data_IF_666183486010
#
_entry.id   IF_666183486010
#
_cell.length_a   1.000
_cell.length_b   1.000
_cell.length_c   1.000
_cell.angle_alpha   90.00
_cell.angle_beta   90.00
_cell.angle_gamma   90.00
#
_symmetry.space_group_name_H-M   'P 1'
#
loop_
_entity.id
_entity.type
_entity.pdbx_description
1 polymer ?
#
# COMPACT_ATOMS: atom_id res chain seq x y z
N UNK A 1 -1.53 -22.26 13.47
CA UNK A 1 -1.10 -21.51 14.21
C UNK A 1 -1.60 -20.26 15.10
N UNK A 2 -1.14 -20.41 15.85
CA UNK A 2 -2.19 -19.36 17.53
C UNK A 2 -2.20 -17.70 17.03
N UNK A 3 -3.27 -17.65 16.70
CA UNK A 3 -3.52 -16.29 16.30
C UNK A 3 -3.00 -15.02 17.47
N UNK A 4 -2.22 -14.42 16.80
CA UNK A 4 -1.64 -13.33 17.53
C UNK A 4 -2.45 -12.65 18.88
N UNK A 5 -2.31 -12.79 19.51
CA UNK A 5 -3.53 -12.07 20.94
C UNK A 5 -3.67 -10.67 20.05
N UNK A 6 -5.15 -10.51 20.09
CA UNK A 6 -5.84 -9.07 19.11
C UNK A 6 -6.35 -8.18 20.31
N UNK A 7 -5.50 -7.24 20.50
CA UNK A 7 -5.59 -6.00 21.77
C UNK A 7 -7.29 -5.43 21.61
N UNK A 8 -7.80 -4.90 21.99
CA UNK A 8 -8.97 -4.02 21.68
C UNK A 8 -8.77 -2.97 21.48
N UNK A 9 -9.38 -2.21 21.01
CA UNK A 9 -8.86 -0.43 21.08
C UNK A 9 -9.13 0.26 22.39
N UNK A 10 -9.79 -0.16 23.24
CA UNK A 10 -9.80 0.22 24.59
C UNK A 10 -8.44 -0.42 25.41
N UNK A 11 -8.26 -1.48 25.05
CA UNK A 11 -6.45 -2.44 25.86
C UNK A 11 -5.35 -0.53 25.18
N UNK A 12 -5.70 -1.38 23.50
CA UNK A 12 -4.43 -0.19 23.33
C UNK A 12 -4.64 1.54 23.73
N UNK A 13 -5.66 1.83 23.72
CA UNK A 13 -5.85 3.77 24.37
C UNK A 13 -5.34 3.24 26.31
N UNK A 14 -5.77 2.10 26.59
CA UNK A 14 -5.04 1.81 27.65
C UNK A 14 -3.65 1.97 27.77
N UNK A 15 -2.72 1.40 26.96
CA UNK A 15 -1.42 1.25 26.95
C UNK A 15 -0.68 2.02 26.57
N UNK A 16 -1.64 3.33 25.29
CA UNK A 16 -0.90 4.44 25.42
C UNK A 16 -0.94 5.24 26.47
N UNK A 17 -2.01 5.52 27.02
CA UNK A 17 -2.33 6.28 28.60
C UNK A 17 -1.36 5.90 29.50
N UNK A 18 -0.99 4.79 29.75
CA UNK A 18 -0.06 4.23 30.46
C UNK A 18 1.61 4.57 30.55
N UNK A 19 1.77 5.01 29.24
CA UNK A 19 3.21 5.42 28.85
C UNK A 19 3.53 6.28 28.26
N UNK A 20 3.17 7.66 28.71
CA UNK A 20 3.67 9.13 28.14
C UNK A 20 4.19 9.35 27.63
N UNK A 21 5.28 8.89 27.92
CA UNK A 21 7.10 8.82 27.33
C UNK A 21 7.16 8.05 26.22
N UNK A 22 6.28 7.20 25.98
CA UNK A 22 6.54 6.61 24.37
C UNK A 22 5.78 6.80 23.31
N UNK A 23 6.30 7.31 22.27
CA UNK A 23 5.48 7.56 20.89
C UNK A 23 5.20 6.50 20.41
N UNK A 24 3.78 6.69 19.84
CA UNK A 24 3.13 5.73 19.06
C UNK A 24 2.51 6.27 17.80
N UNK A 25 2.40 4.94 17.28
CA UNK A 25 2.18 5.34 15.35
C UNK A 25 0.85 4.24 15.43
N UNK A 26 -0.46 5.13 14.78
CA UNK A 26 -1.23 4.05 14.66
C UNK A 26 -1.39 4.07 13.26
N UNK A 27 -1.83 2.80 13.07
CA UNK A 27 -2.17 1.96 11.59
C UNK A 27 -3.56 1.46 11.50
N UNK A 28 -3.94 1.37 10.14
CA UNK A 28 -5.02 0.78 9.90
C UNK A 28 -4.61 -0.89 10.02
N UNK A 29 -3.63 -1.60 9.28
CA UNK A 29 -3.94 -3.12 9.14
C UNK A 29 -2.64 -3.35 10.04
N UNK A 30 -2.97 -4.68 10.27
CA UNK A 30 -1.60 -5.67 10.68
C UNK A 30 -0.72 -5.32 9.68
N UNK A 31 -0.33 -5.75 8.08
CA UNK A 31 0.44 -5.94 7.11
C UNK A 31 1.10 -4.37 7.13
N UNK A 32 0.92 -3.60 8.01
CA UNK A 32 1.37 -2.37 7.60
C UNK A 32 2.53 -1.81 9.09
N UNK A 33 2.09 -2.97 10.06
CA UNK A 33 2.93 -2.46 11.21
C UNK A 33 4.21 -3.06 10.57
N UNK A 34 4.58 -4.62 10.17
CA UNK A 34 6.06 -4.59 9.91
C UNK A 34 6.55 -3.89 8.45
N UNK A 35 5.89 -3.16 8.00
CA UNK A 35 6.34 -2.51 6.88
C UNK A 35 6.82 -1.03 7.56
N UNK A 36 5.80 -0.28 7.93
CA UNK A 36 6.22 1.12 8.96
C UNK A 36 7.45 0.99 10.20
N UNK A 37 7.16 -0.15 10.45
CA UNK A 37 8.62 -0.38 11.44
C UNK A 37 9.81 -0.33 11.11
N UNK A 38 9.69 -1.25 9.66
CA UNK A 38 11.25 -1.51 8.87
C UNK A 38 11.42 -0.03 8.80
N UNK A 39 10.56 0.83 8.03
CA UNK A 39 10.38 2.19 7.67
C UNK A 39 11.25 2.81 8.59
N UNK A 40 10.96 3.30 9.45
CA UNK A 40 11.31 3.87 10.98
C UNK A 40 12.30 3.42 11.30
N UNK A 41 12.91 2.19 11.69
CA UNK A 41 13.94 1.47 11.68
C UNK A 41 15.14 2.15 11.27
N UNK A 42 15.21 2.32 9.95
CA UNK A 42 15.90 2.46 8.57
C UNK A 42 16.05 4.04 8.92
N UNK A 43 15.93 5.18 9.20
CA UNK A 43 15.65 6.36 9.07
C UNK A 43 15.67 7.26 10.58
N UNK A 44 15.58 6.29 11.88
CA UNK A 44 15.89 6.91 12.99
C UNK A 44 16.84 6.38 13.03
N UNK A 45 17.67 7.26 14.55
CA UNK A 45 19.22 6.86 14.62
C UNK A 45 18.74 5.32 15.78
N UNK A 46 20.05 4.52 15.25
CA UNK A 46 20.34 3.22 16.28
C UNK A 46 20.51 3.88 18.03
N UNK A 47 19.34 2.79 18.36
CA UNK A 47 19.04 3.54 19.79
C UNK A 47 17.77 3.69 20.74
N UNK A 48 17.42 4.05 19.51
CA UNK A 48 15.63 5.04 19.76
C UNK A 48 14.43 4.46 19.85
N UNK A 49 15.06 2.93 19.33
CA UNK A 49 13.61 2.13 19.03
C UNK A 49 12.91 1.33 20.12
N UNK A 50 13.30 1.82 21.51
CA UNK A 50 12.82 1.81 22.58
C UNK A 50 11.47 2.96 22.83
N UNK A 51 11.86 3.91 22.22
CA UNK A 51 11.29 5.17 22.26
C UNK A 51 10.25 5.58 21.57
N UNK A 52 9.76 4.54 20.45
CA UNK A 52 8.27 4.50 20.21
C UNK A 52 8.22 3.29 19.05
N UNK A 53 6.59 2.94 19.07
CA UNK A 53 6.07 1.61 19.16
C UNK A 53 5.00 2.01 17.67
N UNK A 54 5.00 0.96 16.84
CA UNK A 54 3.59 0.57 15.77
C UNK A 54 2.54 0.72 16.38
N UNK A 55 1.23 0.67 16.03
CA UNK A 55 0.26 -0.25 16.74
C UNK A 55 -0.96 -0.05 15.39
N UNK A 56 -1.88 -1.64 15.03
CA UNK A 56 -2.70 -1.51 14.09
C UNK A 56 -3.66 -1.20 14.90
N UNK A 57 -5.03 -0.38 14.46
CA UNK A 57 -6.60 -0.68 15.13
C UNK A 57 -7.46 -1.15 14.23
N UNK A 58 -7.17 -1.97 13.17
CA UNK A 58 -8.24 -2.81 12.24
C UNK A 58 -9.04 -1.72 11.56
N UNK A 59 -8.20 -0.41 10.55
CA UNK A 59 -9.49 -0.18 9.58
C UNK A 59 -9.09 1.11 9.91
N UNK A 60 -9.64 2.10 8.84
CA UNK A 60 -9.91 3.56 9.36
C UNK A 60 -11.06 4.16 9.87
N UNK A 61 -12.05 3.41 9.92
CA UNK A 61 -12.88 3.82 11.36
C UNK A 61 -12.23 4.23 12.40
N UNK A 62 -11.51 3.08 12.68
CA UNK A 62 -11.18 2.69 14.16
C UNK A 62 -9.86 3.57 14.58
N UNK A 63 -8.99 4.34 13.72
CA UNK A 63 -7.73 5.13 13.60
C UNK A 63 -8.55 6.24 13.54
N UNK A 64 -9.60 6.24 13.04
CA UNK A 64 -10.32 8.27 13.39
C UNK A 64 -10.66 8.14 15.18
N UNK A 65 -11.42 6.98 15.43
CA UNK A 65 -12.15 6.82 16.42
C UNK A 65 -11.22 6.95 17.94
N UNK A 66 -10.16 6.51 17.24
CA UNK A 66 -8.80 6.39 18.46
C UNK A 66 -8.34 7.80 18.66
N UNK A 67 -8.35 8.43 17.23
CA UNK A 67 -7.74 10.04 17.18
C UNK A 67 -8.52 11.17 17.94
N UNK A 68 -10.12 10.73 18.14
CA UNK A 68 -11.45 11.65 18.31
C UNK A 68 -10.94 11.22 20.38
N UNK A 69 -11.13 9.98 20.56
CA UNK A 69 -10.92 9.74 21.73
C UNK A 69 -9.60 9.95 22.73
N UNK A 70 -8.50 10.31 21.79
CA UNK A 70 -7.26 10.22 22.76
C UNK A 70 -6.46 11.85 22.16
N UNK A 71 -6.38 12.56 23.16
CA UNK A 71 -5.87 14.14 22.94
C UNK A 71 -4.35 14.05 23.26
N UNK A 72 -3.84 12.82 23.78
CA UNK A 72 -1.84 13.45 23.83
C UNK A 72 -1.66 13.43 22.70
N UNK A 73 -0.07 14.00 22.88
CA UNK A 73 0.51 14.44 21.99
C UNK A 73 1.74 13.12 21.83
N UNK A 74 1.99 12.38 22.26
CA UNK A 74 2.63 11.18 22.01
C UNK A 74 2.15 10.32 21.14
N UNK A 75 1.22 10.54 20.37
CA UNK A 75 0.31 9.69 19.19
C UNK A 75 0.90 10.75 17.90
N UNK A 76 0.75 9.76 16.81
CA UNK A 76 0.43 10.03 15.50
C UNK A 76 -0.21 8.78 14.78
N UNK A 77 -0.82 9.02 13.72
CA UNK A 77 -1.94 8.53 13.42
C UNK A 77 -1.80 8.44 11.42
N UNK A 78 -1.19 7.24 10.87
CA UNK A 78 -1.47 6.52 9.07
C UNK A 78 -2.73 5.96 9.08
N UNK A 79 -3.02 6.96 7.88
CA UNK A 79 -4.06 6.18 6.82
C UNK A 79 -4.09 5.96 5.51
N UNK A 80 -4.88 4.92 4.85
CA UNK A 80 -4.71 5.01 3.44
C UNK A 80 -5.51 6.14 2.89
N UNK A 81 -5.24 6.57 1.63
CA UNK A 81 -6.03 7.70 0.87
C UNK A 81 -6.98 6.72 0.66
N UNK A 82 -7.11 5.70 -0.22
CA UNK A 82 -8.55 5.24 -0.58
C UNK A 82 -9.37 5.45 -1.55
N UNK A 83 -10.58 5.50 -1.75
CA UNK A 83 -11.28 6.33 -2.59
C UNK A 83 -12.15 6.95 -1.16
N UNK A 84 -11.50 7.51 -0.28
CA UNK A 84 -12.69 8.11 0.82
C UNK A 84 -11.84 9.00 1.13
N UNK A 85 -12.84 10.77 0.83
CA UNK A 85 -12.49 11.76 1.27
C UNK A 85 -12.24 12.23 3.27
N UNK A 86 -11.56 11.88 3.06
CA UNK A 86 -10.72 11.76 4.65
C UNK A 86 -10.68 13.60 5.13
N UNK A 87 -11.95 14.10 5.72
CA UNK A 87 -12.12 15.31 5.96
C UNK A 87 -11.75 15.87 7.35
N UNK A 88 -10.36 15.60 8.00
CA UNK A 88 -9.74 15.29 9.25
C UNK A 88 -8.43 16.64 8.97
N UNK A 89 -8.29 17.84 9.36
CA UNK A 89 -6.96 18.39 9.09
C UNK A 89 -6.58 18.36 10.41
N UNK A 90 -6.99 17.33 11.37
CA UNK A 90 -5.78 16.97 12.38
C UNK A 90 -4.23 16.81 11.89
N UNK A 91 -3.63 17.47 12.79
CA UNK A 91 -2.04 17.31 12.39
C UNK A 91 -1.28 16.32 12.79
N UNK A 92 -2.14 15.46 13.77
CA UNK A 92 -1.40 14.37 14.33
C UNK A 92 -1.88 13.02 13.54
N UNK A 93 -2.68 13.16 12.70
CA UNK A 93 -3.07 12.58 10.88
C UNK A 93 -1.96 12.54 9.70
N UNK A 94 -1.73 11.75 9.27
CA UNK A 94 -1.07 11.51 7.71
C UNK A 94 -2.00 10.47 6.98
N UNK A 95 -2.64 11.24 6.19
CA UNK A 95 -3.12 10.82 4.97
C UNK A 95 -1.67 10.24 4.25
N UNK A 96 -2.12 9.11 3.32
CA UNK A 96 -1.24 8.88 2.15
C UNK A 96 -1.62 9.16 1.15
N UNK A 97 -0.45 9.39 -0.17
CA UNK A 97 -0.60 10.53 -0.76
C UNK A 97 -1.17 9.44 -2.27
N UNK A 98 -0.64 8.14 -1.86
CA UNK A 98 -1.07 6.50 -2.91
C UNK A 98 -2.35 6.05 -2.49
N UNK A 99 -3.47 5.18 -2.73
CA UNK A 99 -4.41 4.95 -2.76
C UNK A 99 -4.48 3.81 -0.83
N UNK A 100 -2.71 3.15 -1.21
CA UNK A 100 -2.38 2.40 0.71
C UNK A 100 -0.86 2.62 0.00
N UNK A 101 -0.24 1.87 1.29
CA UNK A 101 1.37 1.64 1.72
C UNK A 101 1.69 0.56 0.37
N UNK A 102 0.91 -0.35 0.38
CA UNK A 102 1.64 -1.27 -0.92
C UNK A 102 1.28 -0.71 -2.12
N UNK A 103 0.98 0.64 -2.62
CA UNK A 103 1.22 1.20 -3.87
C UNK A 103 2.56 2.20 -3.85
N UNK A 104 3.25 1.98 -2.85
CA UNK A 104 4.71 2.85 -2.85
C UNK A 104 5.82 1.77 -3.16
N UNK A 105 5.17 0.37 -3.37
CA UNK A 105 6.08 -0.96 -3.90
C UNK A 105 6.66 -0.76 -5.40
N UNK A 106 5.12 -0.16 -6.15
CA UNK A 106 5.85 0.56 -7.52
C UNK A 106 6.63 1.84 -7.11
N UNK A 107 7.78 1.70 -7.30
CA UNK A 107 8.74 2.99 -7.23
C UNK A 107 10.26 2.19 -7.79
N UNK A 108 10.30 2.05 -8.51
CA UNK A 108 12.23 1.94 -9.66
C UNK A 108 13.27 1.99 -8.36
N UNK A 109 13.46 3.54 -7.74
CA UNK A 109 14.67 3.12 -6.49
C UNK A 109 14.20 1.82 -5.61
N UNK A 110 12.54 1.50 -5.09
CA UNK A 110 12.62 0.43 -4.26
C UNK A 110 13.21 -0.64 -4.61
N UNK A 111 12.63 -0.98 -5.94
CA UNK A 111 12.58 -2.22 -7.05
C UNK A 111 14.43 -2.03 -7.13
N UNK A 112 15.00 -1.71 -7.46
CA UNK A 112 16.93 -1.14 -7.95
C UNK A 112 17.66 -1.85 -6.71
N UNK A 113 17.13 -1.16 -5.41
CA UNK A 113 17.83 -1.24 -4.12
C UNK A 113 18.21 -2.51 -3.91
N UNK A 114 16.49 -3.17 -4.09
CA UNK A 114 16.17 -4.69 -4.04
C UNK A 114 16.89 -5.54 -4.53
N UNK A 115 17.65 -5.07 -5.61
CA UNK A 115 18.01 -6.03 -6.88
C UNK A 115 19.71 -5.81 -6.63
N UNK A 116 20.35 -4.77 -6.43
CA UNK A 116 21.53 -4.30 -6.43
C UNK A 116 22.29 -5.01 -5.45
N UNK A 117 22.27 -5.82 -4.36
CA UNK A 117 22.77 -6.41 -3.44
C UNK A 117 23.09 -8.30 -4.40
N UNK A 118 21.72 -9.00 -4.82
CA UNK A 118 22.06 -9.89 -5.43
C UNK A 118 22.41 -10.09 -6.93
N UNK A 119 22.71 -8.96 -7.50
CA UNK A 119 23.32 -8.47 -8.59
C UNK A 119 24.65 -8.42 -8.86
N UNK A 120 24.83 -8.05 -7.69
CA UNK A 120 26.43 -7.53 -7.42
C UNK A 120 26.47 -5.88 -8.02
N UNK A 121 25.15 -5.54 -8.25
CA UNK A 121 25.36 -3.88 -8.97
C UNK A 121 24.95 -2.60 -8.18
N UNK A 122 25.41 -1.58 -8.60
CA UNK A 122 24.22 0.22 -8.22
C UNK A 122 22.87 0.04 -8.38
N UNK A 123 22.58 0.60 -7.60
CA UNK A 123 20.95 0.60 -7.96
C UNK A 123 20.71 1.68 -8.63
N UNK A 124 21.31 2.42 -9.01
CA UNK A 124 21.23 3.37 -10.10
C UNK A 124 21.39 2.54 -11.62
N UNK A 125 22.43 1.61 -11.49
CA UNK A 125 23.01 0.99 -13.14
C UNK A 125 21.44 -0.07 -13.64
N UNK A 126 20.88 -0.94 -12.09
CA UNK A 126 20.10 -1.50 -12.12
C UNK A 126 18.75 -0.85 -12.50
N UNK A 127 18.25 0.52 -11.62
CA UNK A 127 17.39 0.99 -12.40
C UNK A 127 17.37 1.39 -14.17
N UNK A 128 18.04 2.29 -14.34
CA UNK A 128 18.60 2.43 -15.76
C UNK A 128 18.28 1.03 -16.84
N UNK A 129 18.64 -0.10 -16.14
CA UNK A 129 18.28 -1.38 -17.13
C UNK A 129 16.91 -1.69 -16.96
N UNK A 130 16.03 -1.64 -15.52
CA UNK A 130 14.95 -2.27 -15.53
C UNK A 130 13.28 -2.04 -16.26
N UNK A 131 13.96 -0.54 -16.70
CA UNK A 131 12.84 -0.42 -17.75
C UNK A 131 11.57 -0.04 -16.97
N UNK A 132 11.57 0.43 -15.42
CA UNK A 132 10.29 0.52 -14.97
C UNK A 132 8.78 0.78 -15.71
N UNK A 133 8.94 1.58 -16.30
CA UNK A 133 8.68 2.84 -16.96
C UNK A 133 7.57 1.90 -18.42
N UNK A 134 8.40 0.61 -19.13
CA UNK A 134 7.69 -0.23 -19.96
C UNK A 134 6.54 -1.45 -18.68
N UNK A 135 6.87 -1.36 -17.76
CA UNK A 135 5.49 -2.29 -17.09
C UNK A 135 4.75 -1.34 -16.73
N UNK A 136 4.89 0.01 -15.69
CA UNK A 136 3.22 0.92 -15.77
C UNK A 136 2.74 1.08 -17.23
N UNK A 137 3.51 1.10 -18.32
CA UNK A 137 2.49 1.68 -19.60
C UNK A 137 2.31 0.24 -19.69
N UNK A 138 2.23 -1.02 -19.83
CA UNK A 138 1.99 -2.19 -20.39
C UNK A 138 0.72 -2.42 -19.51
N UNK A 139 0.44 -2.00 -18.37
CA UNK A 139 -0.39 -2.19 -17.53
C UNK A 139 -1.64 -1.50 -17.10
N UNK A 140 -1.29 0.38 -17.86
CA UNK A 140 -2.00 1.56 -17.18
C UNK A 140 -3.16 1.17 -17.91
N UNK A 141 -3.56 0.65 -19.08
CA UNK A 141 -5.21 0.64 -19.70
C UNK A 141 -6.17 -0.29 -18.63
N UNK A 142 -5.64 -1.74 -18.50
CA UNK A 142 -6.20 -2.11 -17.31
C UNK A 142 -6.30 -2.00 -16.35
N UNK A 143 -5.56 -1.20 -15.60
CA UNK A 143 -5.64 -0.76 -14.15
C UNK A 143 -6.61 0.20 -14.36
N UNK A 144 -6.88 1.33 -15.17
CA UNK A 144 -7.33 2.09 -14.95
C UNK A 144 -9.16 2.12 -15.13
N UNK A 145 -8.91 0.83 -16.76
CA UNK A 145 -10.84 0.10 -16.70
C UNK A 145 -10.56 0.04 -15.59
N UNK A 146 -10.26 -1.16 -14.11
CA UNK A 146 -10.87 -1.11 -12.85
C UNK A 146 -10.60 -0.98 -11.85
N UNK A 147 -10.16 0.45 -11.78
CA UNK A 147 -10.03 1.96 -11.48
C UNK A 147 -11.23 2.81 -11.08
N UNK A 148 -11.18 2.46 -12.67
CA UNK A 148 -13.19 3.46 -13.09
C UNK A 148 -14.12 3.04 -12.05
N UNK A 149 -14.03 1.51 -12.44
CA UNK A 149 -15.01 0.46 -11.70
C UNK A 149 -15.16 0.14 -10.48
N UNK A 150 -13.97 -0.02 -9.68
CA UNK A 150 -14.02 0.34 -8.83
C UNK A 150 -14.38 1.70 -7.69
N UNK A 151 -14.09 3.11 -8.16
CA UNK A 151 -14.13 4.12 -8.09
C UNK A 151 -15.86 4.45 -8.14
N UNK A 152 -16.74 4.33 -9.10
CA UNK A 152 -18.22 4.29 -9.55
C UNK A 152 -18.83 3.30 -8.12
N UNK A 153 -18.22 2.06 -7.97
CA UNK A 153 -18.76 1.01 -6.98
C UNK A 153 -18.59 1.60 -5.93
N UNK A 154 -17.81 2.11 -5.21
CA UNK A 154 -17.56 2.58 -3.99
C UNK A 154 -18.61 3.96 -3.80
N UNK A 155 -18.76 4.54 -4.84
CA UNK A 155 -18.88 6.23 -4.76
C UNK A 155 -20.72 6.08 -4.83
N UNK A 156 -20.91 5.05 -5.72
CA UNK A 156 -22.83 5.17 -6.24
C UNK A 156 -23.15 3.35 -5.84
N UNK A 157 -22.69 2.49 -5.89
CA UNK A 157 -23.24 1.50 -6.07
C UNK A 157 -23.13 0.54 -4.38
N UNK A 158 -21.83 0.73 -3.84
CA UNK A 158 -21.81 0.31 -2.24
C UNK A 158 -22.93 1.12 -1.78
N UNK A 159 -22.85 2.73 -1.65
CA UNK A 159 -23.79 2.85 -0.62
C UNK A 159 -25.08 2.75 -0.60
N UNK A 160 -25.52 2.23 -1.13
CA UNK A 160 -26.74 1.83 -1.66
C UNK A 160 -27.45 -0.24 -1.41
N UNK A 161 -26.18 -0.77 -1.50
CA UNK A 161 -26.39 -1.90 -0.84
C UNK A 161 -26.14 -2.22 0.68
N UNK A 162 -27.81 -2.51 1.44
CA UNK A 162 -27.97 -3.09 2.55
C UNK A 162 -27.39 -4.63 2.43
N UNK A 163 -26.35 -4.82 3.59
CA UNK A 163 -25.93 -6.11 4.18
C UNK A 163 -24.47 -6.53 3.62
N UNK A 164 -24.28 -7.62 3.12
CA UNK A 164 -23.01 -8.24 2.68
C UNK A 164 -22.35 -7.18 1.05
N UNK A 165 -21.44 -6.33 1.32
CA UNK A 165 -21.17 -5.68 0.17
C UNK A 165 -20.29 -6.98 -0.38
N UNK A 166 -20.07 -6.93 -2.07
CA UNK A 166 -19.07 -7.53 -2.54
C UNK A 166 -17.87 -6.65 -2.36
N UNK A 167 -16.61 -7.65 -1.75
CA UNK A 167 -14.96 -7.12 -1.90
C UNK A 167 -14.08 -7.47 -3.69
N UNK A 168 -13.36 -6.68 -3.63
CA UNK A 168 -12.45 -7.18 -4.89
C UNK A 168 -11.33 -6.89 -4.42
N UNK A 169 -10.71 -6.71 -3.20
CA UNK A 169 -9.17 -5.71 -3.16
C UNK A 169 -8.35 -7.81 -2.99
N UNK A 170 -8.89 -8.62 -2.38
CA UNK A 170 -8.21 -10.04 -2.82
C UNK A 170 -8.42 -10.80 -4.29
N UNK A 171 -9.01 -10.05 -4.85
CA UNK A 171 -9.20 -10.65 -6.81
C UNK A 171 -8.08 -10.92 -7.45
N UNK A 172 -7.98 -11.88 -8.27
CA UNK A 172 -6.33 -11.54 -8.96
C UNK A 172 -6.93 -11.33 -10.06
N UNK A 173 -6.46 -10.08 -10.65
CA UNK A 173 -6.19 -9.23 -11.84
C UNK A 173 -5.36 -9.57 -12.67
N UNK A 174 -4.47 -10.88 -12.57
CA UNK A 174 -3.58 -10.94 -13.64
C UNK A 174 -3.51 -12.68 -13.73
N UNK A 175 -2.93 -12.82 -15.32
CA UNK A 175 -2.59 -14.43 -15.67
C UNK A 175 -2.69 -14.97 -14.81
N UNK A 176 -3.51 -15.93 -14.21
CA UNK A 176 -2.70 -16.83 -13.14
C UNK A 176 -2.00 -18.03 -14.02
N UNK A 177 -2.28 -18.99 -15.02
CA UNK A 177 -1.29 -19.48 -16.12
C UNK A 177 0.04 -19.44 -14.92
N UNK A 178 1.11 -20.82 -14.25
CA UNK A 178 2.60 -20.92 -14.02
C UNK A 178 3.58 -20.60 -15.12
N UNK A 179 2.83 -19.48 -15.90
CA UNK A 179 3.90 -18.76 -16.70
C UNK A 179 5.06 -17.55 -16.62
N UNK A 180 5.91 -16.99 -16.44
CA UNK A 180 6.62 -15.57 -16.42
C UNK A 180 6.14 -14.49 -16.74
N UNK A 181 4.39 -14.50 -16.87
CA UNK A 181 3.57 -13.51 -17.71
C UNK A 181 3.52 -12.42 -16.14
N UNK A 182 3.79 -11.33 -16.81
CA UNK A 182 3.33 -10.05 -15.54
C UNK A 182 1.91 -9.15 -16.08
N UNK A 183 1.57 -9.67 -17.18
CA UNK A 183 0.63 -9.06 -17.58
C UNK A 183 -0.59 -8.87 -16.88
N UNK A 184 -1.51 -8.28 -16.62
CA UNK A 184 -2.86 -8.62 -16.25
C UNK A 184 -3.82 -9.27 -17.43
N UNK A 185 -4.42 -9.80 -16.89
CA UNK A 185 -5.82 -10.91 -17.19
C UNK A 185 -6.88 -10.27 -17.72
N UNK A 186 -7.69 -9.55 -19.34
CA UNK A 186 -8.16 -8.57 -18.97
C UNK A 186 -9.74 -9.56 -18.66
N UNK A 187 -10.00 -10.88 -18.95
CA UNK A 187 -10.79 -11.68 -18.36
C UNK A 187 -11.37 -11.89 -16.95
N UNK A 188 -10.27 -11.59 -16.47
CA UNK A 188 -10.48 -11.77 -14.73
C UNK A 188 -10.82 -10.33 -14.43
N UNK A 189 -10.16 -9.09 -14.72
CA UNK A 189 -10.84 -7.63 -14.60
C UNK A 189 -11.98 -7.51 -15.02
N UNK A 190 -12.36 -8.37 -15.80
CA UNK A 190 -14.09 -8.18 -16.43
C UNK A 190 -14.55 -8.88 -15.62
N UNK A 191 -14.72 -10.10 -15.16
CA UNK A 191 -15.25 -10.89 -14.30
C UNK A 191 -14.91 -10.06 -13.10
N UNK A 192 -13.92 -9.45 -12.30
CA UNK A 192 -14.54 -8.33 -10.69
C UNK A 192 -14.92 -7.55 -11.27
N UNK A 193 -15.24 -6.79 -12.21
CA UNK A 193 -16.23 -5.55 -12.79
C UNK A 193 -17.58 -5.66 -13.09
N UNK A 194 -18.05 -7.11 -13.51
CA UNK A 194 -19.34 -7.48 -13.80
C UNK A 194 -19.82 -8.32 -11.96
N UNK A 195 -18.80 -8.37 -11.21
CA UNK A 195 -18.98 -8.59 -9.87
C UNK A 195 -19.41 -7.67 -8.92
N UNK A 196 -18.85 -5.90 -9.24
CA UNK A 196 -19.04 -5.15 -8.76
C UNK A 196 -20.01 -4.24 -9.21
N UNK A 197 -20.47 -4.38 -10.59
CA UNK A 197 -21.02 -3.30 -11.10
C UNK A 197 -22.32 -3.93 -11.84
N UNK A 198 -24.03 -3.66 -11.84
CA UNK A 198 -24.91 -4.32 -12.27
C UNK A 198 -24.85 -4.24 -13.68
N UNK A 199 -25.37 -4.90 -14.28
CA UNK A 199 -25.91 -5.43 -15.75
C UNK A 199 -26.24 -4.25 -16.55
N UNK A 200 -27.28 -3.51 -15.94
CA UNK A 200 -27.63 -2.03 -16.27
C UNK A 200 -26.63 -0.83 -16.67
N UNK A 201 -25.77 -0.72 -15.68
CA UNK A 201 -24.82 0.25 -16.10
C UNK A 201 -23.63 0.31 -17.04
N UNK A 202 -23.85 1.02 -17.69
CA UNK A 202 -22.63 1.13 -19.19
C UNK A 202 -21.43 1.47 -18.80
N UNK A 203 -20.68 0.72 -19.83
CA UNK A 203 -19.18 1.32 -19.19
C UNK A 203 -18.91 3.49 -19.74
N UNK A 204 -19.90 3.54 -20.57
CA UNK A 204 -19.79 5.20 -20.70
C UNK A 204 -20.30 5.58 -19.42
N UNK A 205 -21.39 5.72 -18.54
CA UNK A 205 -21.55 5.90 -17.68
C UNK A 205 -20.28 5.87 -16.38
N UNK A 206 -20.05 4.68 -16.65
CA UNK A 206 -18.64 4.57 -15.74
C UNK A 206 -17.49 5.89 -15.75
N UNK A 207 -17.17 5.69 -16.83
CA UNK A 207 -16.45 6.92 -17.65
C UNK A 207 -16.42 8.07 -17.92
N UNK A 208 -17.79 8.54 -17.88
CA UNK A 208 -18.42 10.11 -17.34
C UNK A 208 -18.12 10.46 -15.88
N UNK A 209 -18.99 9.36 -15.17
CA UNK A 209 -18.72 9.66 -13.31
C UNK A 209 -17.68 10.06 -13.29
N UNK A 210 -16.21 9.19 -13.34
CA UNK A 210 -15.06 9.14 -12.95
C UNK A 210 -13.92 10.49 -13.68
N UNK A 211 -14.12 10.60 -14.82
CA UNK A 211 -14.29 11.98 -15.72
C UNK A 211 -14.56 13.20 -14.92
N UNK A 212 -15.80 13.31 -14.32
CA UNK A 212 -16.39 14.23 -13.46
C UNK A 212 -15.78 14.51 -11.90
N UNK A 213 -15.60 13.25 -11.26
CA UNK A 213 -15.48 13.08 -9.73
C UNK A 213 -14.09 12.66 -9.35
N UNK A 214 -13.70 12.17 -10.55
CA UNK A 214 -11.93 11.37 -10.54
C UNK A 214 -11.24 12.04 -9.81
N UNK A 215 -9.71 11.70 -9.61
CA UNK A 215 -8.92 12.93 -9.95
C UNK A 215 -7.61 12.13 -10.74
N UNK A 216 -7.43 12.71 -12.16
CA UNK A 216 -7.15 12.66 -13.31
C UNK A 216 -5.54 12.63 -13.24
N UNK A 217 -4.63 13.17 -12.43
CA UNK A 217 -3.32 13.79 -12.53
C UNK A 217 -2.03 12.50 -11.93
N UNK A 218 -2.55 11.54 -11.82
CA UNK A 218 -1.42 10.08 -11.72
C UNK A 218 -2.02 9.20 -12.55
N UNK A 219 -0.34 7.98 -12.71
CA UNK A 219 -0.67 6.46 -12.92
C UNK A 219 -1.37 6.04 -12.67
N UNK A 220 -2.71 5.39 -13.14
CA UNK A 220 -3.85 4.37 -12.30
C UNK A 220 -3.17 3.45 -11.65
N UNK A 221 -1.56 2.56 -11.60
CA UNK A 221 -1.38 2.00 -10.60
C UNK A 221 -1.63 2.59 -8.91
N UNK A 222 -1.17 3.69 -9.20
CA UNK A 222 -0.64 4.65 -8.32
C UNK A 222 -2.38 4.56 -6.97
N UNK A 223 -3.45 4.77 -7.69
CA UNK A 223 -4.80 4.94 -7.28
C UNK A 223 -5.65 3.79 -7.05
N UNK A 224 -5.33 2.35 -7.30
CA UNK A 224 -5.77 1.43 -7.19
C UNK A 224 -5.77 0.65 -5.79
N UNK A 225 -5.98 -0.43 -4.97
CA UNK A 225 -5.21 -0.67 -3.92
C UNK A 225 -4.17 -1.76 -4.55
N UNK A 226 -2.90 -1.80 -4.30
CA UNK A 226 -1.56 -2.06 -4.66
C UNK A 226 -1.45 -3.40 -4.36
N UNK A 227 -1.79 -3.95 -3.54
CA UNK A 227 -1.80 -5.74 -3.34
C UNK A 227 -2.22 -6.34 -4.81
N UNK A 228 -3.31 -5.84 -5.52
CA UNK A 228 -3.65 -6.76 -6.13
C UNK A 228 -3.06 -6.37 -7.63
N UNK A 229 -1.59 -5.52 -7.55
CA UNK A 229 -0.36 -5.67 -8.29
C UNK A 229 0.88 -6.28 -7.81
N UNK A 230 0.61 -6.30 -6.57
CA UNK A 230 1.80 -7.11 -5.46
C UNK A 230 2.68 -8.45 -6.52
N UNK A 231 1.51 -9.21 -7.13
CA UNK A 231 2.04 -10.44 -8.17
C UNK A 231 2.58 -10.07 -9.15
N UNK A 232 2.34 -9.22 -9.80
CA UNK A 232 2.14 -8.74 -11.17
C UNK A 232 4.11 -7.92 -11.34
N UNK A 233 3.92 -7.64 -9.95
CA UNK A 233 4.88 -6.24 -9.91
C UNK A 233 6.54 -7.37 -9.37
N UNK A 234 6.48 -8.48 -8.52
CA UNK A 234 6.88 -9.30 -8.15
C UNK A 234 7.43 -10.43 -9.45
N UNK A 235 6.63 -10.72 -10.23
CA UNK A 235 6.70 -11.50 -11.71
C UNK A 235 7.50 -10.78 -12.43
N UNK A 236 7.41 -9.29 -12.86
CA UNK A 236 8.20 -8.22 -13.37
C UNK A 236 9.87 -8.20 -13.01
N UNK A 237 9.92 -8.49 -11.68
CA UNK A 237 10.93 -8.14 -10.55
C UNK A 237 11.99 -9.12 -11.06
N UNK A 238 11.06 -10.61 -10.76
CA UNK A 238 12.09 -12.06 -10.67
C UNK A 238 12.49 -12.07 -12.63
N UNK A 239 11.90 -12.11 -13.84
CA UNK A 239 12.18 -12.26 -14.95
C UNK A 239 13.23 -10.92 -15.12
N UNK A 240 13.21 -9.63 -14.54
CA UNK A 240 14.34 -9.19 -14.84
C UNK A 240 15.46 -9.60 -14.35
N UNK A 241 15.85 -10.08 -12.81
CA UNK A 241 16.32 -10.79 -12.10
C UNK A 241 17.10 -11.66 -12.84
N UNK A 242 15.86 -12.84 -13.53
CA UNK A 242 16.56 -14.12 -14.32
C UNK A 242 17.24 -14.01 -15.69
N UNK A 243 16.87 -12.81 -15.85
CA UNK A 243 17.45 -12.16 -17.49
C UNK A 243 19.01 -11.48 -17.33
N UNK A 244 19.09 -11.44 -16.09
CA UNK A 244 20.56 -11.18 -15.19
C UNK A 244 21.17 -11.98 -14.61
N UNK A 245 21.07 -12.57 -13.87
CA UNK A 245 21.13 -13.89 -13.27
C UNK A 245 20.60 -15.32 -13.48
N UNK A 246 20.91 -16.63 -13.80
CA UNK A 246 20.38 -17.59 -13.98
C UNK A 246 19.90 -18.59 -13.03
N UNK A 247 21.12 -18.14 -11.70
CA UNK A 247 20.26 -19.37 -10.22
C UNK A 247 20.91 -18.02 -8.84
N UNK A 248 19.96 -18.95 -8.49
CA UNK A 248 19.76 -17.98 -6.73
C UNK A 248 18.39 -17.00 -6.69
N UNK A 249 18.36 -16.17 -6.14
CA UNK A 249 17.40 -14.87 -6.04
C UNK A 249 16.08 -16.01 -5.33
N UNK A 250 15.76 -16.79 -4.78
CA UNK A 250 14.83 -17.43 -3.71
C UNK A 250 13.98 -16.27 -3.26
N UNK A 251 14.50 -15.01 -2.81
CA UNK A 251 13.45 -14.08 -2.31
C UNK A 251 12.67 -13.52 -3.50
N UNK A 252 12.75 -13.49 -4.45
CA UNK A 252 12.07 -13.00 -5.75
C UNK A 252 11.36 -14.16 -6.27
N UNK A 253 11.17 -15.71 -5.83
CA UNK A 253 10.10 -16.66 -6.31
C UNK A 253 9.16 -16.56 -5.82
N UNK A 254 8.94 -16.40 -4.23
CA UNK A 254 7.81 -16.43 -3.15
C UNK A 254 7.09 -14.41 -3.45
N UNK A 255 5.63 -14.25 -2.87
CA UNK A 255 5.27 -13.41 -2.63
C UNK A 255 5.72 -12.74 -1.53
N UNK A 256 5.50 -13.88 -0.32
CA UNK A 256 6.60 -12.81 0.81
C UNK A 256 7.59 -12.72 0.78
N UNK A 257 8.41 -13.46 -0.30
CA UNK A 257 9.88 -13.22 -0.24
C UNK A 257 10.04 -11.89 -0.32
N UNK A 258 9.12 -11.33 -1.69
CA UNK A 258 9.18 -10.62 -2.55
C UNK A 258 9.08 -9.56 -1.84
N UNK A 259 7.97 -9.32 -1.18
CA UNK A 259 7.40 -8.15 -0.63
C UNK A 259 8.67 -8.27 0.84
N UNK A 260 9.05 -9.27 1.60
CA UNK A 260 9.73 -8.53 2.52
C UNK A 260 11.09 -7.80 1.86
N UNK A 261 11.62 -7.99 0.84
CA UNK A 261 12.97 -7.61 0.39
C UNK A 261 12.22 -5.66 0.04
N UNK A 262 11.49 -5.63 -0.67
CA UNK A 262 10.64 -4.49 -0.59
C UNK A 262 10.54 -3.76 0.23
N UNK A 263 10.00 -4.23 1.34
CA UNK A 263 9.49 -3.67 2.74
C UNK A 263 11.21 -3.18 3.17
N UNK A 264 11.59 -4.20 3.51
CA UNK A 264 13.24 -3.96 4.27
C UNK A 264 14.24 -2.21 3.06
N UNK A 265 13.81 -2.06 1.81
CA UNK A 265 13.90 -1.07 1.56
C UNK A 265 13.14 0.23 1.43
N UNK A 266 11.86 0.32 1.58
CA UNK A 266 10.71 1.35 1.94
C UNK A 266 11.35 2.90 1.78
N UNK A 267 12.58 2.64 3.05
CA UNK A 267 13.02 4.46 3.04
C UNK A 267 13.49 5.17 1.96
N UNK A 268 13.69 3.96 0.47
CA UNK A 268 14.80 4.99 -0.54
C UNK A 268 13.40 4.89 -1.34
N UNK A 269 11.99 5.04 -1.11
CA UNK A 269 11.35 6.06 -1.70
C UNK A 269 10.86 7.69 -1.12
N UNK A 270 11.23 8.10 -2.11
CA UNK A 270 11.00 9.92 -1.80
C UNK A 270 9.63 10.49 -1.35
N UNK A 271 8.86 9.83 -2.39
CA UNK A 271 7.47 10.00 -2.52
C UNK A 271 6.69 9.50 -0.92
N UNK A 272 7.02 8.34 -0.35
CA UNK A 272 6.73 7.98 0.75
C UNK A 272 7.43 8.61 1.76
N UNK A 273 8.93 8.93 1.89
CA UNK A 273 9.76 9.49 2.80
C UNK A 273 8.82 11.15 2.35
N UNK A 274 8.79 11.39 1.89
CA UNK A 274 8.05 12.76 1.62
C UNK A 274 5.88 12.94 2.31
N UNK A 275 5.53 11.95 2.64
CA UNK A 275 4.52 11.45 2.92
C UNK A 275 4.33 11.54 4.45
N UNK A 276 5.17 10.56 4.65
CA UNK A 276 5.36 10.28 6.36
C UNK A 276 6.50 11.35 7.22
N UNK A 277 7.56 12.06 6.59
CA UNK A 277 8.25 13.03 6.65
C UNK A 277 7.51 13.78 8.62
N UNK A 278 6.26 14.11 8.58
CA UNK A 278 5.55 14.86 9.56
C UNK A 278 5.53 13.42 11.25
N UNK A 279 5.61 12.33 10.44
CA UNK A 279 5.82 11.22 11.57
C UNK A 279 6.82 10.80 12.01
N UNK A 280 8.32 11.03 10.92
CA UNK A 280 9.64 10.89 11.41
C UNK A 280 10.25 12.26 12.54
N UNK A 281 9.52 13.35 11.98
CA UNK A 281 9.98 14.57 12.99
C UNK A 281 9.28 14.18 14.17
N UNK A 282 7.83 13.55 13.97
CA UNK A 282 7.33 13.23 15.62
C UNK A 282 8.44 12.64 16.49
N UNK A 283 8.87 11.47 16.17
CA UNK A 283 9.61 10.05 16.33
C UNK A 283 11.15 10.75 16.91
N UNK A 284 11.65 11.85 16.11
CA UNK A 284 12.74 11.81 16.14
C UNK A 284 13.29 13.59 17.54
N UNK A 285 12.20 13.55 17.94
CA UNK A 285 11.97 14.74 18.96
C UNK A 285 12.24 14.09 20.31
N UNK A 286 13.15 14.91 20.83
CA UNK A 286 13.40 14.35 22.29
C UNK A 286 11.80 14.52 23.08
N UNK A 287 11.45 12.80 24.15
CA UNK A 287 10.21 12.69 24.88
C UNK A 287 10.32 14.13 26.24
#
# INVERSE_FOLDING_TARGET
MSSRPQFSIDEKLRQVRRRPSTKFVIVEGVDDVPAYSALFCSVLSPGSEHQWEVFQVKGKTNVINFLESYTGNNVRYIVDRDFDPIASQDERLVTLARYSLENYFLCDNIISYSLAVPLKGTASSIRDDLKFQEFLSAINNQVERMLKACFYYQRVIAPTITGNKPSWSDDSIHISNNGTSWLLCDTSISETIDKLIPSEVTSQEIDDFYSQHGIIDENAAYLIPGKMLSEPLRRFTKQFYRSKRSRGGTQFNTLDGFLGVIIANLSVSQSLRATIEPIIRFLKEAA
#
